data_IF_749669671546
#
_entry.id   IF_749669671546
#
_cell.length_a   1.000
_cell.length_b   1.000
_cell.length_c   1.000
_cell.angle_alpha   90.00
_cell.angle_beta   90.00
_cell.angle_gamma   90.00
#
_symmetry.space_group_name_H-M   'P 1'
#
loop_
_entity.id
_entity.type
_entity.pdbx_description
1 polymer ?
#
# COMPACT_ATOMS: atom_id res chain seq x y z
N UNK A 1 16.88 3.58 3.90
CA UNK A 1 15.68 4.05 3.57
C UNK A 1 15.29 3.18 2.25
N UNK A 2 13.93 1.92 2.11
CA UNK A 2 14.06 0.95 1.10
C UNK A 2 12.85 1.97 0.06
N UNK A 3 13.01 1.63 -0.91
CA UNK A 3 12.05 2.40 -2.07
C UNK A 3 11.32 1.21 -2.56
N UNK A 4 10.01 1.80 -2.96
CA UNK A 4 9.16 0.28 -3.83
C UNK A 4 9.92 -0.13 -5.17
N UNK A 5 10.21 -1.42 -5.22
CA UNK A 5 10.65 -1.65 -6.50
C UNK A 5 10.07 -1.69 -7.46
N UNK A 6 8.36 -1.60 -7.88
CA UNK A 6 7.31 -1.19 -8.50
C UNK A 6 7.24 0.18 -10.04
N UNK A 7 7.98 0.92 -9.10
CA UNK A 7 8.28 2.72 -9.54
C UNK A 7 9.36 2.41 -10.30
N UNK A 8 9.55 3.28 -11.56
CA UNK A 8 11.44 3.19 -12.19
C UNK A 8 11.81 4.05 -11.08
N UNK A 9 13.25 4.67 -12.20
CA UNK A 9 13.83 5.27 -11.24
C UNK A 9 13.81 6.60 -10.97
N UNK A 10 12.75 7.39 -11.99
CA UNK A 10 12.56 8.54 -12.15
C UNK A 10 11.27 8.74 -11.18
N UNK A 11 10.65 7.89 -10.71
CA UNK A 11 9.70 7.95 -10.03
C UNK A 11 9.95 7.89 -8.22
N UNK A 12 10.61 6.98 -8.58
CA UNK A 12 12.02 6.81 -7.22
C UNK A 12 12.22 8.05 -6.48
N UNK A 13 13.05 9.01 -7.42
CA UNK A 13 13.58 10.41 -7.42
C UNK A 13 12.46 11.20 -7.30
N UNK A 14 11.19 11.38 -7.66
CA UNK A 14 10.77 12.12 -7.19
C UNK A 14 10.10 12.08 -5.58
N UNK A 15 10.30 10.56 -5.71
CA UNK A 15 9.34 10.44 -4.16
C UNK A 15 10.22 10.82 -3.46
N UNK A 16 11.70 10.58 -3.13
CA UNK A 16 12.49 10.62 -2.25
C UNK A 16 13.12 12.11 -2.05
N UNK A 17 13.05 12.79 -3.35
CA UNK A 17 13.04 14.59 -3.44
C UNK A 17 11.78 15.15 -2.41
N UNK A 18 11.15 14.58 -3.16
CA UNK A 18 9.43 15.49 -2.14
C UNK A 18 9.38 15.33 -0.75
N UNK A 19 9.45 13.31 -0.54
CA UNK A 19 9.88 13.52 0.77
C UNK A 19 10.84 14.36 1.41
N UNK A 20 12.10 14.43 0.99
CA UNK A 20 12.99 15.34 1.65
C UNK A 20 12.62 16.39 1.58
N UNK A 21 11.91 16.98 0.76
CA UNK A 21 11.73 18.61 0.96
C UNK A 21 11.03 18.78 2.39
N UNK A 22 9.44 17.85 2.10
CA UNK A 22 8.29 18.34 3.27
C UNK A 22 8.98 17.88 4.74
N UNK A 23 9.69 16.58 4.85
CA UNK A 23 9.79 16.43 6.11
C UNK A 23 11.43 16.81 6.56
N UNK A 24 12.32 17.43 5.85
CA UNK A 24 13.51 17.76 6.40
C UNK A 24 13.90 19.33 6.00
N UNK A 25 13.81 19.79 4.61
CA UNK A 25 14.54 20.92 4.23
C UNK A 25 13.43 22.06 4.28
N UNK A 26 11.68 21.90 4.78
CA UNK A 26 11.24 22.53 5.22
C UNK A 26 11.45 23.04 6.57
N UNK A 27 11.80 21.81 7.27
CA UNK A 27 12.53 22.28 8.76
C UNK A 27 13.86 22.95 8.86
N UNK A 28 14.96 23.55 7.96
CA UNK A 28 15.80 24.00 7.93
C UNK A 28 16.84 23.42 7.91
N UNK A 29 16.60 21.62 7.64
CA UNK A 29 18.04 21.07 7.30
C UNK A 29 18.36 21.07 6.19
N UNK A 30 19.88 20.37 5.89
CA UNK A 30 19.85 20.36 4.33
C UNK A 30 19.99 18.87 4.05
N UNK A 31 19.72 18.46 3.10
CA UNK A 31 19.27 16.81 3.12
C UNK A 31 20.36 16.50 1.69
N UNK A 32 21.15 15.74 1.93
CA UNK A 32 22.53 14.77 1.00
C UNK A 32 21.89 13.79 0.58
N UNK A 33 21.08 13.07 -0.90
CA UNK A 33 20.24 12.82 -0.96
C UNK A 33 21.34 11.49 -2.48
N UNK A 34 21.67 10.19 -1.92
CA UNK A 34 22.02 8.83 -2.51
C UNK A 34 21.31 7.66 -3.17
N UNK A 35 21.19 7.72 -4.53
CA UNK A 35 20.00 6.51 -4.25
C UNK A 35 20.80 5.68 -5.32
N UNK A 36 20.51 3.95 -4.68
CA UNK A 36 21.46 3.01 -4.74
C UNK A 36 19.79 1.79 -5.82
N UNK A 37 20.80 1.23 -7.07
CA UNK A 37 19.84 0.14 -7.53
C UNK A 37 20.51 -0.82 -6.40
N UNK A 38 19.09 -1.97 -6.98
CA UNK A 38 20.25 -3.28 -6.54
C UNK A 38 21.76 -3.82 -6.44
N UNK A 39 22.39 -4.34 -5.95
CA UNK A 39 23.66 -4.87 -5.95
C UNK A 39 23.35 -6.33 -7.36
N UNK A 40 24.79 -6.43 -7.66
CA UNK A 40 24.67 -7.81 -8.84
C UNK A 40 24.31 -8.94 -7.91
N UNK A 41 24.68 -9.05 -6.82
CA UNK A 41 24.34 -10.25 -5.85
C UNK A 41 23.42 -10.16 -4.85
N UNK A 42 22.53 -9.01 -5.23
CA UNK A 42 21.53 -9.24 -4.03
C UNK A 42 20.12 -9.34 -4.91
N UNK A 43 19.15 -8.86 -3.95
CA UNK A 43 17.58 -8.82 -4.36
C UNK A 43 17.55 -7.69 -4.92
N UNK A 44 16.89 -8.33 -6.48
CA UNK A 44 16.90 -7.18 -7.41
C UNK A 44 15.91 -6.43 -7.47
N UNK A 45 15.03 -6.53 -6.34
CA UNK A 45 14.17 -5.39 -5.98
C UNK A 45 14.70 -4.45 -4.65
N UNK A 46 15.85 -4.31 -4.09
CA UNK A 46 15.93 -3.75 -3.21
C UNK A 46 17.13 -1.94 -3.73
N UNK A 47 16.06 -1.59 -4.08
CA UNK A 47 16.17 -0.49 -4.50
C UNK A 47 16.25 0.37 -3.33
N UNK A 48 16.97 1.23 -2.59
CA UNK A 48 17.26 2.16 -1.90
C UNK A 48 17.56 3.46 -1.69
N UNK A 49 17.60 4.27 -0.44
CA UNK A 49 18.38 5.57 -0.59
C UNK A 49 18.88 6.18 0.62
N UNK A 50 20.29 6.33 0.72
CA UNK A 50 20.87 7.49 1.63
C UNK A 50 20.62 8.39 1.99
N UNK A 51 20.13 9.10 2.94
CA UNK A 51 19.83 10.62 2.86
C UNK A 51 20.92 10.81 4.55
N UNK A 52 21.29 12.07 4.12
CA UNK A 52 22.52 12.34 5.18
C UNK A 52 22.36 13.66 5.73
N UNK A 53 21.24 14.27 6.75
CA UNK A 53 21.09 15.06 7.27
C UNK A 53 21.68 16.00 8.22
N UNK A 54 21.58 17.30 7.86
CA UNK A 54 22.00 18.47 9.29
C UNK A 54 21.86 18.16 10.25
N UNK A 55 22.39 18.31 11.59
CA UNK A 55 22.05 18.59 12.67
C UNK A 55 21.78 19.94 13.42
N UNK A 56 22.18 20.91 12.19
CA UNK A 56 22.01 22.24 12.41
C UNK A 56 21.20 22.69 10.79
N UNK A 57 19.90 23.83 11.87
CA UNK A 57 19.33 24.55 10.87
C UNK A 57 20.14 25.86 9.72
N UNK A 58 20.07 25.86 8.44
CA UNK A 58 21.05 26.51 7.86
C UNK A 58 20.10 27.94 8.07
N UNK A 59 20.63 29.08 8.13
CA UNK A 59 19.99 30.67 8.53
C UNK A 59 20.71 31.13 7.66
N UNK A 60 20.56 32.60 7.06
CA UNK A 60 21.42 33.41 6.24
C UNK A 60 22.77 33.49 6.73
N UNK A 61 22.97 33.45 7.64
CA UNK A 61 24.68 33.70 8.48
C UNK A 61 25.64 32.33 8.87
N UNK A 62 24.76 31.44 8.03
CA UNK A 62 25.21 29.82 7.86
C UNK A 62 24.59 29.10 8.90
N UNK A 63 25.39 28.21 9.49
CA UNK A 63 24.44 26.82 10.55
C UNK A 63 24.32 27.32 12.17
N UNK A 64 23.22 27.29 12.27
CA UNK A 64 22.65 27.10 13.40
C UNK A 64 22.95 26.78 14.52
N UNK A 65 22.63 26.90 15.93
CA UNK A 65 23.22 25.66 17.26
C UNK A 65 22.52 24.89 16.36
N UNK A 66 23.02 23.40 17.43
CA UNK A 66 22.67 21.76 16.98
C UNK A 66 21.08 21.70 17.44
N UNK A 67 20.01 21.56 16.60
CA UNK A 67 18.94 21.16 16.77
C UNK A 67 18.47 19.71 17.23
N UNK A 68 18.43 19.44 18.68
CA UNK A 68 18.12 18.16 19.28
C UNK A 68 16.59 17.65 19.43
N UNK A 69 15.64 18.38 19.14
CA UNK A 69 13.80 18.09 18.77
C UNK A 69 14.19 17.31 17.72
N UNK A 70 14.95 17.16 16.71
CA UNK A 70 14.47 16.47 15.56
C UNK A 70 14.98 14.65 15.54
N UNK A 71 15.64 14.55 17.30
CA UNK A 71 15.76 13.41 17.68
C UNK A 71 14.59 12.56 18.51
N UNK A 72 13.87 13.29 18.83
CA UNK A 72 12.62 12.73 19.53
C UNK A 72 11.98 11.93 19.07
N UNK A 73 11.46 10.79 19.52
CA UNK A 73 10.84 9.45 18.64
C UNK A 73 9.60 9.63 18.11
N UNK A 74 8.87 10.94 18.88
CA UNK A 74 7.52 11.06 18.10
C UNK A 74 8.10 11.80 16.77
N UNK A 75 8.82 12.48 16.58
CA UNK A 75 9.01 13.25 15.10
C UNK A 75 9.71 12.07 14.08
N UNK A 76 10.71 10.52 14.94
CA UNK A 76 10.78 9.86 14.02
C UNK A 76 9.49 8.77 13.39
N UNK A 77 8.75 8.45 14.05
CA UNK A 77 7.57 7.96 14.36
C UNK A 77 6.61 8.74 13.23
N UNK A 78 6.52 10.05 12.86
CA UNK A 78 5.57 10.82 12.31
C UNK A 78 6.31 10.96 10.36
N UNK A 79 8.07 10.29 10.73
CA UNK A 79 8.59 10.46 9.57
C UNK A 79 8.26 9.24 8.75
N UNK A 80 7.88 7.99 9.71
CA UNK A 80 7.61 6.65 9.38
C UNK A 80 6.75 6.68 8.88
N UNK A 81 5.74 7.04 9.23
CA UNK A 81 4.15 7.27 8.95
C UNK A 81 4.04 8.20 7.26
N UNK A 82 4.98 9.43 7.61
CA UNK A 82 4.94 10.09 6.36
C UNK A 82 5.12 9.29 4.81
N UNK A 83 6.36 8.82 5.32
CA UNK A 83 7.05 8.00 4.10
C UNK A 83 6.07 7.03 3.69
N UNK A 84 5.49 6.10 4.63
CA UNK A 84 4.37 5.24 4.46
C UNK A 84 2.97 5.81 3.27
N UNK A 85 2.87 6.73 4.16
CA UNK A 85 2.27 7.72 2.75
C UNK A 85 2.36 8.12 1.95
N UNK A 86 3.25 8.98 1.60
CA UNK A 86 3.81 9.08 0.17
C UNK A 86 4.36 8.21 -0.66
N UNK A 87 5.07 7.08 0.19
CA UNK A 87 5.19 5.69 -1.16
C UNK A 87 3.69 5.19 -1.72
N UNK A 88 3.18 5.31 -0.69
CA UNK A 88 1.84 4.69 -1.37
C UNK A 88 0.67 5.16 -1.87
N UNK A 89 0.62 6.42 -1.95
CA UNK A 89 0.43 7.57 -3.10
C UNK A 89 1.18 7.21 -4.47
N UNK A 90 2.30 7.56 -4.18
CA UNK A 90 3.26 6.87 -5.57
C UNK A 90 3.21 5.91 -6.39
N UNK A 91 3.04 4.42 -5.21
CA UNK A 91 2.73 3.20 -5.84
C UNK A 91 0.83 3.60 -6.53
N UNK A 92 0.18 4.04 -5.38
CA UNK A 92 -1.24 4.26 -6.35
C UNK A 92 -1.35 5.34 -7.53
N UNK A 93 -0.50 6.41 -8.22
CA UNK A 93 -0.45 6.82 -8.92
C UNK A 93 0.09 6.39 -10.57
N UNK A 94 1.18 5.31 -10.03
CA UNK A 94 1.94 4.62 -10.79
C UNK A 94 0.97 3.54 -11.01
N UNK A 95 -0.50 2.97 -10.88
CA UNK A 95 -1.29 1.83 -11.18
C UNK A 95 -0.97 0.58 -10.26
N UNK A 96 -0.16 0.72 -9.09
CA UNK A 96 0.19 -0.63 -8.41
C UNK A 96 -0.65 -0.41 -7.02
N UNK A 97 -1.82 -1.76 -7.17
CA UNK A 97 -2.04 -2.40 -5.59
C UNK A 97 -1.48 -2.72 -4.79
N UNK A 98 0.17 -2.64 -4.43
CA UNK A 98 0.53 -3.15 -3.35
C UNK A 98 0.67 -1.90 -2.26
N UNK A 99 1.04 -1.79 -1.17
CA UNK A 99 1.25 -0.80 -0.15
C UNK A 99 2.44 -0.75 1.01
N UNK A 100 2.60 0.41 1.38
CA UNK A 100 3.74 -0.24 2.73
C UNK A 100 3.09 0.16 4.00
N UNK A 101 3.00 -0.54 4.92
CA UNK A 101 2.56 -0.02 6.24
C UNK A 101 3.96 0.38 6.94
N UNK A 102 4.12 1.46 7.99
CA UNK A 102 5.17 1.42 9.57
C UNK A 102 4.83 0.90 10.26
N UNK A 103 3.55 0.79 10.91
CA UNK A 103 3.12 -0.33 11.91
C UNK A 103 3.63 -1.87 12.07
N UNK A 104 4.21 -2.19 13.26
CA UNK A 104 4.29 -3.48 13.78
C UNK A 104 3.34 -4.35 12.68
N UNK A 105 3.76 -5.97 12.60
CA UNK A 105 3.04 -6.51 11.74
C UNK A 105 2.50 -7.00 12.77
N UNK A 106 2.37 -6.95 14.37
CA UNK A 106 1.29 -7.13 15.34
C UNK A 106 0.59 -6.17 15.17
N UNK A 107 0.25 -5.25 15.28
CA UNK A 107 -0.47 -3.97 14.96
C UNK A 107 -1.41 -4.07 14.22
N UNK A 108 -1.01 -4.46 12.69
CA UNK A 108 -1.69 -4.31 11.44
C UNK A 108 -2.63 -5.78 11.43
N UNK A 109 -2.19 -6.77 12.07
CA UNK A 109 -2.58 -8.07 12.37
C UNK A 109 -4.33 -7.83 13.05
N UNK A 110 -3.58 -7.03 14.04
CA UNK A 110 -5.01 -6.55 15.51
C UNK A 110 -5.81 -6.48 14.21
N UNK A 111 -5.70 -5.18 14.17
CA UNK A 111 -6.89 -4.19 13.15
C UNK A 111 -7.26 -5.16 11.71
N UNK A 112 -6.56 -5.94 10.55
CA UNK A 112 -6.94 -7.14 10.35
C UNK A 112 -8.29 -7.94 10.80
N UNK A 113 -7.92 -8.34 11.89
CA UNK A 113 -8.61 -9.10 12.58
C UNK A 113 -9.58 -8.36 13.11
N UNK A 114 -9.95 -6.96 13.32
CA UNK A 114 -11.05 -5.99 13.76
C UNK A 114 -11.82 -6.33 12.75
N UNK A 115 -11.12 -5.74 11.65
CA UNK A 115 -12.00 -5.36 10.35
C UNK A 115 -12.64 -6.65 9.69
N UNK A 116 -11.99 -8.07 9.90
CA UNK A 116 -12.81 -9.23 9.85
C UNK A 116 -13.70 -9.28 10.31
N UNK A 117 -14.02 -8.99 11.65
CA UNK A 117 -15.21 -9.20 12.52
C UNK A 117 -16.36 -7.80 12.11
N UNK A 118 -15.85 -6.63 12.19
CA UNK A 118 -16.52 -5.99 12.01
C UNK A 118 -17.46 -6.26 10.08
N UNK A 119 -17.14 -6.84 9.36
CA UNK A 119 -17.06 -6.92 7.92
C UNK A 119 -18.49 -8.73 7.85
N UNK A 120 -18.18 -9.34 9.09
CA UNK A 120 -18.84 -10.54 9.60
C UNK A 120 -19.89 -9.97 9.91
N UNK A 121 -20.20 -9.03 11.02
CA UNK A 121 -20.94 -8.36 11.53
C UNK A 121 -22.25 -7.74 10.81
N UNK A 122 -21.65 -7.28 9.57
CA UNK A 122 -22.42 -6.36 8.58
C UNK A 122 -22.57 -7.68 7.36
N UNK A 123 -22.45 -8.85 7.34
CA UNK A 123 -22.48 -9.63 6.10
C UNK A 123 -21.82 -9.64 5.26
N UNK A 124 -20.32 -9.10 4.69
CA UNK A 124 -20.00 -8.92 3.95
C UNK A 124 -18.50 -10.21 4.32
N UNK A 125 -19.60 -11.02 4.09
CA UNK A 125 -18.41 -12.34 4.03
C UNK A 125 -16.97 -12.54 3.33
N UNK A 126 -17.31 -12.34 2.28
CA UNK A 126 -15.73 -11.46 1.09
C UNK A 126 -14.61 -11.07 1.51
N UNK A 127 -15.36 -10.36 2.14
CA UNK A 127 -14.60 -8.93 3.03
C UNK A 127 -13.83 -9.69 4.08
N UNK A 128 -14.53 -9.73 5.00
CA UNK A 128 -14.02 -10.88 5.95
C UNK A 128 -13.18 -11.59 6.01
N UNK A 129 -13.21 -12.60 4.99
CA UNK A 129 -12.05 -13.66 4.63
C UNK A 129 -10.76 -12.77 3.76
N UNK A 130 -11.09 -11.86 3.31
CA UNK A 130 -10.03 -11.16 2.50
C UNK A 130 -9.10 -10.65 4.14
N UNK A 131 -9.44 -9.82 5.06
CA UNK A 131 -9.10 -9.14 6.30
C UNK A 131 -8.25 -10.46 7.42
N UNK A 132 -9.10 -11.70 7.30
CA UNK A 132 -8.64 -13.00 7.52
C UNK A 132 -7.41 -13.58 7.39
N UNK A 133 -7.27 -13.62 5.78
CA UNK A 133 -6.12 -13.82 5.16
C UNK A 133 -5.07 -13.01 5.36
N UNK A 134 -5.22 -11.75 5.10
CA UNK A 134 -4.52 -10.70 5.80
C UNK A 134 -3.81 -10.68 6.86
N UNK A 135 -4.82 -11.03 8.08
CA UNK A 135 -4.17 -11.04 9.21
C UNK A 135 -3.15 -12.47 9.84
N UNK A 136 -3.46 -13.57 8.56
CA UNK A 136 -2.61 -14.96 8.79
C UNK A 136 -0.99 -14.45 7.94
N UNK A 137 -1.09 -13.98 7.04
CA UNK A 137 -0.17 -13.47 5.88
C UNK A 137 0.93 -12.24 7.01
N UNK A 138 0.12 -11.53 8.30
CA UNK A 138 0.91 -10.80 9.11
C UNK A 138 1.61 -11.88 10.16
N UNK A 139 0.79 -12.93 10.75
CA UNK A 139 1.46 -13.69 11.62
C UNK A 139 2.63 -14.34 11.05
N UNK A 140 3.57 -13.59 11.40
CA UNK A 140 5.48 -13.99 11.31
C UNK A 140 6.27 -12.83 12.23
N UNK A 141 7.19 -13.28 13.14
CA UNK A 141 8.27 -12.51 13.55
C UNK A 141 8.54 -11.57 11.99
N UNK A 142 9.20 -10.62 12.38
CA UNK A 142 10.09 -9.56 11.81
C UNK A 142 11.14 -10.07 11.33
N UNK A 143 12.03 -9.65 10.28
CA UNK A 143 13.32 -10.46 9.49
C UNK A 143 14.15 -9.96 10.98
N UNK A 144 15.12 -10.68 11.76
CA UNK A 144 16.29 -10.03 12.41
C UNK A 144 17.31 -8.84 11.51
N UNK A 145 17.34 -7.80 12.44
CA UNK A 145 18.88 -7.01 11.90
C UNK A 145 19.93 -7.44 11.94
N UNK A 146 20.66 -8.33 10.59
CA UNK A 146 22.04 -8.53 11.13
C UNK A 146 23.07 -7.27 11.13
N UNK A 147 23.89 -7.60 12.48
CA UNK A 147 25.06 -6.35 12.23
C UNK A 147 25.80 -6.59 10.81
N UNK A 148 26.74 -5.30 10.88
CA UNK A 148 27.86 -5.17 9.51
C UNK A 148 28.60 -6.50 9.76
N UNK A 149 29.22 -6.88 10.71
CA UNK A 149 30.06 -8.54 10.81
C UNK A 149 29.29 -9.34 10.54
N UNK A 150 27.98 -9.94 11.01
CA UNK A 150 27.67 -10.69 10.53
C UNK A 150 26.95 -11.04 9.15
N UNK A 151 27.01 -10.19 8.76
CA UNK A 151 26.12 -9.26 6.98
C UNK A 151 27.90 -9.91 5.94
N UNK A 152 28.82 -9.27 6.68
CA UNK A 152 29.92 -9.62 5.73
C UNK A 152 30.41 -11.34 5.68
N UNK A 153 29.87 -12.06 6.43
CA UNK A 153 30.38 -13.33 7.24
C UNK A 153 29.64 -14.20 6.60
N UNK A 154 28.08 -13.53 6.13
CA UNK A 154 27.26 -14.45 5.37
C UNK A 154 27.12 -14.50 3.80
N UNK A 155 27.97 -13.15 3.64
CA UNK A 155 28.42 -12.70 2.22
C UNK A 155 29.42 -13.52 1.75
N UNK A 156 30.31 -14.35 2.58
CA UNK A 156 31.47 -14.87 2.73
C UNK A 156 30.95 -16.31 2.43
N UNK A 157 29.60 -16.83 2.68
CA UNK A 157 28.94 -18.16 2.69
C UNK A 157 29.21 -18.51 3.94
N UNK A 158 29.69 -18.30 5.10
CA UNK A 158 30.03 -18.33 6.68
C UNK A 158 28.41 -18.37 7.54
N UNK A 159 28.28 -19.37 7.65
CA UNK A 159 27.13 -19.71 8.85
C UNK A 159 27.41 -19.08 10.06
N UNK A 160 26.77 -18.13 11.09
CA UNK A 160 26.73 -17.83 12.14
C UNK A 160 25.22 -17.89 12.69
N UNK A 161 25.21 -18.14 14.10
CA UNK A 161 24.00 -18.62 14.79
C UNK A 161 23.14 -17.24 14.28
N UNK A 162 23.93 -15.70 14.08
CA UNK A 162 23.05 -14.94 13.61
C UNK A 162 22.29 -14.83 12.37
N UNK A 163 23.30 -15.78 11.59
CA UNK A 163 22.78 -15.70 10.32
C UNK A 163 21.67 -16.64 9.97
N UNK A 164 21.55 -18.24 11.15
CA UNK A 164 21.51 -19.06 11.26
C UNK A 164 19.81 -18.83 11.26
N UNK A 165 19.68 -17.91 12.32
CA UNK A 165 18.13 -17.34 12.92
C UNK A 165 17.67 -16.53 11.64
N UNK A 166 18.61 -15.57 11.26
CA UNK A 166 18.06 -15.03 9.88
C UNK A 166 17.45 -15.89 8.91
N UNK A 167 18.14 -17.22 8.32
CA UNK A 167 17.70 -17.50 7.75
C UNK A 167 16.09 -18.36 8.06
N UNK A 168 16.25 -19.05 9.15
CA UNK A 168 15.00 -19.19 9.90
C UNK A 168 13.60 -18.73 9.97
N UNK A 169 14.29 -17.38 10.21
CA UNK A 169 12.90 -16.16 10.18
C UNK A 169 12.31 -16.12 8.79
N UNK A 170 13.56 -16.31 7.85
CA UNK A 170 13.18 -15.64 6.57
C UNK A 170 12.17 -16.88 5.99
N UNK A 171 12.56 -18.22 6.21
CA UNK A 171 11.95 -19.62 5.48
C UNK A 171 10.74 -19.67 6.45
N UNK A 172 10.58 -19.31 7.88
CA UNK A 172 9.10 -19.09 7.96
C UNK A 172 7.87 -18.07 7.76
N UNK A 173 8.68 -16.91 7.33
CA UNK A 173 8.31 -15.87 6.88
C UNK A 173 7.86 -16.30 4.95
N UNK A 174 8.53 -17.04 4.55
CA UNK A 174 8.34 -17.48 2.95
C UNK A 174 7.00 -18.41 3.55
N UNK A 175 6.80 -19.19 4.23
CA UNK A 175 6.04 -20.24 4.57
C UNK A 175 4.78 -19.59 4.97
N UNK A 176 4.61 -18.77 5.68
CA UNK A 176 3.52 -17.81 6.04
C UNK A 176 3.09 -17.14 4.92
N UNK A 177 3.62 -16.99 3.79
CA UNK A 177 3.45 -15.97 2.81
C UNK A 177 2.16 -17.34 1.74
N UNK A 178 2.85 -18.22 1.47
CA UNK A 178 2.33 -19.33 0.69
C UNK A 178 1.40 -19.83 1.14
N UNK A 179 1.16 -20.16 2.43
CA UNK A 179 0.30 -20.30 3.54
C UNK A 179 -1.20 -19.18 3.06
N UNK A 180 -0.94 -17.92 3.32
CA UNK A 180 -1.82 -17.10 2.98
C UNK A 180 -1.90 -17.04 0.95
N UNK A 181 -1.38 -17.48 0.54
CA UNK A 181 -1.69 -17.13 -0.73
C UNK A 181 -2.19 -18.15 -1.94
N UNK A 182 -2.37 -19.15 -0.62
CA UNK A 182 -3.27 -20.81 -0.80
C UNK A 182 -4.51 -20.17 -0.31
N UNK A 183 -4.41 -19.90 0.72
CA UNK A 183 -5.85 -19.40 1.45
C UNK A 183 -6.97 -18.34 0.26
N UNK A 184 -5.96 -17.61 -0.32
CA UNK A 184 -6.41 -16.56 -0.92
C UNK A 184 -7.11 -16.99 -2.18
N UNK A 185 -6.35 -17.90 -3.04
CA UNK A 185 -7.00 -18.97 -4.01
C UNK A 185 -8.00 -19.49 -3.75
N UNK A 186 -8.01 -20.14 -2.07
CA UNK A 186 -9.27 -20.73 -2.20
C UNK A 186 -10.65 -20.00 -1.97
N UNK A 187 -10.70 -19.08 -1.13
CA UNK A 187 -11.12 -17.20 -0.70
C UNK A 187 -11.73 -17.51 -2.54
N UNK A 188 -11.09 -17.30 -3.33
CA UNK A 188 -10.90 -16.56 -4.82
C UNK A 188 -12.02 -17.50 -5.49
N UNK A 189 -11.88 -18.80 -5.25
CA UNK A 189 -12.30 -20.03 -6.23
C UNK A 189 -14.14 -20.25 -5.22
N UNK A 190 -14.13 -19.99 -3.87
CA UNK A 190 -15.31 -19.81 -3.41
C UNK A 190 -16.64 -19.02 -3.95
N UNK A 191 -15.70 -17.64 -4.21
CA UNK A 191 -16.56 -16.47 -3.91
C UNK A 191 -17.04 -16.66 -5.80
N UNK A 192 -16.05 -17.22 -6.77
CA UNK A 192 -16.21 -17.50 -8.44
C UNK A 192 -17.33 -18.31 -8.15
N UNK A 193 -17.35 -19.51 -7.22
CA UNK A 193 -18.16 -20.56 -7.47
C UNK A 193 -19.91 -19.90 -6.73
N UNK A 194 -20.00 -19.51 -6.07
CA UNK A 194 -20.87 -18.45 -5.43
C UNK A 194 -21.22 -17.53 -6.20
N UNK A 195 -20.70 -16.91 -6.60
CA UNK A 195 -21.49 -16.13 -7.88
C UNK A 195 -22.15 -17.04 -9.32
N UNK A 196 -21.79 -18.52 -9.44
CA UNK A 196 -21.80 -19.04 -10.48
C UNK A 196 -23.19 -19.52 -9.74
N UNK A 197 -23.55 -20.11 -8.85
CA UNK A 197 -24.62 -21.01 -8.26
C UNK A 197 -25.80 -20.06 -8.36
N UNK A 198 -25.42 -18.44 -7.66
CA UNK A 198 -26.44 -17.01 -7.40
C UNK A 198 -27.21 -17.36 -9.29
N UNK A 199 -26.32 -17.05 -10.31
CA UNK A 199 -26.22 -16.78 -11.83
C UNK A 199 -27.16 -18.16 -12.22
N UNK A 200 -26.97 -18.68 -12.07
CA UNK A 200 -27.83 -20.64 -12.06
C UNK A 200 -29.08 -20.70 -11.77
N UNK A 201 -29.37 -19.86 -10.70
CA UNK A 201 -30.70 -19.75 -9.94
C UNK A 201 -31.38 -18.52 -10.10
N UNK A 202 -30.57 -17.34 -11.14
CA UNK A 202 -31.35 -16.51 -11.49
C UNK A 202 -31.65 -16.87 -13.23
N UNK A 203 -30.86 -17.84 -13.85
CA UNK A 203 -31.43 -18.43 -15.19
C UNK A 203 -33.16 -18.53 -15.02
N UNK A 204 -34.05 -17.88 -15.55
CA UNK A 204 -35.16 -19.07 -15.74
C UNK A 204 -35.28 -20.29 -16.39
N UNK A 205 -35.79 -20.84 -15.88
CA UNK A 205 -35.98 -22.64 -16.50
C UNK A 205 -36.65 -22.78 -17.22
N UNK A 206 -36.12 -23.20 -18.11
CA UNK A 206 -37.17 -23.16 -19.72
C UNK A 206 -37.81 -24.61 -19.48
N UNK A 207 -38.33 -25.03 -18.34
CA UNK A 207 -39.27 -25.84 -18.18
C UNK A 207 -40.31 -25.59 -18.31
N UNK A 208 -41.26 -25.00 -19.44
CA UNK A 208 -43.02 -25.05 -19.24
C UNK A 208 -43.67 -23.89 -19.33
N UNK A 209 -43.91 -23.57 -20.47
CA UNK A 209 -44.78 -22.99 -21.11
C UNK A 209 -45.21 -23.08 -22.47
N UNK A 210 -45.93 -23.97 -22.94
CA UNK A 210 -46.38 -24.07 -24.63
C UNK A 210 -47.47 -23.22 -24.03
N UNK A 211 -47.79 -22.00 -24.59
CA UNK A 211 -49.58 -21.28 -24.92
C UNK A 211 -48.89 -20.76 -26.39
N UNK A 212 -49.80 -21.07 -27.30
CA UNK A 212 -49.89 -20.48 -28.44
C UNK A 212 -50.03 -19.02 -28.00
N UNK A 213 -49.97 -18.20 -29.42
CA UNK A 213 -50.45 -16.76 -30.26
C UNK A 213 -50.25 -15.55 -29.26
N UNK A 214 -49.44 -14.40 -29.46
CA UNK A 214 -50.02 -13.23 -30.18
C UNK A 214 -48.97 -12.42 -29.40
N UNK A 215 -48.60 -11.25 -30.26
CA UNK A 215 -48.13 -10.15 -29.79
C UNK A 215 -46.82 -9.91 -28.95
N UNK A 216 -46.06 -8.38 -29.95
CA UNK A 216 -45.52 -8.16 -29.27
C UNK A 216 -44.87 -7.16 -27.83
N UNK A 217 -44.16 -7.74 -27.41
CA UNK A 217 -43.15 -6.21 -26.68
C UNK A 217 -41.99 -7.23 -26.47
N UNK A 218 -40.89 -6.19 -26.43
CA UNK A 218 -39.51 -6.88 -26.56
C UNK A 218 -39.31 -6.78 -24.95
N UNK A 219 -38.25 -7.70 -24.09
CA UNK A 219 -37.50 -7.83 -23.45
C UNK A 219 -36.93 -9.08 -23.17
N UNK A 220 -35.83 -9.23 -23.36
CA UNK A 220 -35.13 -10.41 -23.69
C UNK A 220 -34.20 -10.46 -22.37
N UNK A 221 -33.84 -11.74 -22.03
CA UNK A 221 -33.08 -12.15 -21.24
C UNK A 221 -31.09 -12.15 -20.76
N UNK A 222 -31.10 -11.33 -22.46
CA UNK A 222 -29.39 -10.81 -23.26
C UNK A 222 -29.42 -9.66 -22.43
N UNK A 223 -30.01 -9.21 -22.01
CA UNK A 223 -30.26 -7.50 -21.26
C UNK A 223 -29.92 -7.46 -20.19
N UNK A 224 -29.76 -8.09 -19.48
CA UNK A 224 -29.44 -8.38 -17.56
C UNK A 224 -28.56 -8.95 -17.63
N UNK A 225 -27.66 -9.72 -18.35
CA UNK A 225 -26.01 -9.99 -18.30
C UNK A 225 -25.61 -8.98 -18.81
N UNK A 226 -25.77 -8.02 -19.86
CA UNK A 226 -25.66 -6.80 -20.58
C UNK A 226 -25.12 -6.30 -19.63
N UNK A 227 -26.53 -5.52 -18.85
CA UNK A 227 -26.79 -4.62 -17.64
C UNK A 227 -25.88 -5.07 -16.30
N UNK A 228 -25.76 -6.83 -15.82
CA UNK A 228 -24.69 -6.63 -14.96
C UNK A 228 -23.36 -6.56 -15.46
N UNK A 229 -23.02 -6.99 -16.38
CA UNK A 229 -21.44 -6.36 -16.88
C UNK A 229 -21.41 -5.18 -16.84
N UNK A 230 -22.26 -4.30 -17.18
CA UNK A 230 -21.99 -2.85 -17.20
C UNK A 230 -22.25 -2.03 -15.72
N UNK A 231 -22.85 -2.87 -15.03
CA UNK A 231 -22.62 -2.57 -13.71
C UNK A 231 -21.42 -2.97 -12.95
N UNK A 232 -20.64 -4.16 -12.98
CA UNK A 232 -19.29 -4.47 -12.56
C UNK A 232 -18.63 -3.86 -13.22
N UNK A 233 -18.61 -3.52 -14.41
CA UNK A 233 -17.48 -2.32 -15.22
C UNK A 233 -17.78 -0.47 -14.38
N UNK A 234 -19.14 -0.15 -14.11
CA UNK A 234 -19.27 1.23 -13.31
C UNK A 234 -18.74 0.78 -12.06
N UNK A 235 -18.54 -0.48 -11.08
CA UNK A 235 -18.00 -0.58 -9.85
C UNK A 235 -16.54 -0.63 -9.69
N UNK A 236 -15.62 -0.72 -11.14
CA UNK A 236 -14.72 -0.73 -11.10
C UNK A 236 -14.11 0.90 -11.39
N UNK A 237 -14.94 2.00 -12.10
CA UNK A 237 -14.61 3.07 -12.26
C UNK A 237 -15.17 3.85 -10.55
N UNK A 238 -15.85 3.11 -10.06
CA UNK A 238 -16.25 3.86 -8.36
C UNK A 238 -15.20 3.74 -7.48
N UNK A 239 -14.09 2.87 -7.99
CA UNK A 239 -12.81 3.09 -7.05
C UNK A 239 -12.31 4.54 -7.12
N UNK A 240 -12.59 5.43 -8.00
CA UNK A 240 -12.83 6.77 -7.90
C UNK A 240 -13.27 7.83 -6.65
N UNK A 241 -12.94 7.17 -5.53
CA UNK A 241 -13.46 7.62 -3.70
C UNK A 241 -12.02 8.35 -3.92
N UNK A 242 -10.93 8.28 -4.72
CA UNK A 242 -9.81 9.50 -4.62
C UNK A 242 -10.52 10.74 -5.07
N UNK A 243 -11.40 10.52 -6.17
CA UNK A 243 -11.44 12.68 -6.53
C UNK A 243 -12.30 13.70 -6.00
N UNK A 244 -13.05 13.14 -4.43
CA UNK A 244 -13.57 13.98 -3.62
C UNK A 244 -12.54 14.06 -2.63
N UNK A 245 -11.44 13.96 -2.16
CA UNK A 245 -10.24 14.28 -1.54
C UNK A 245 -9.56 15.47 -2.69
N UNK A 246 -9.61 15.76 -4.11
CA UNK A 246 -8.90 16.87 -4.95
C UNK A 246 -9.43 17.92 -4.74
N UNK A 247 -10.83 17.87 -4.85
CA UNK A 247 -11.97 18.65 -4.63
C UNK A 247 -11.56 19.79 -3.05
N UNK A 248 -11.24 19.09 -2.46
CA UNK A 248 -10.70 19.93 -0.66
C UNK A 248 -9.54 20.43 -0.94
N UNK A 249 -8.34 20.09 -1.84
CA UNK A 249 -7.19 20.36 -1.93
C UNK A 249 -7.24 21.67 -3.13
N UNK A 250 -7.70 21.67 -3.80
CA UNK A 250 -8.01 22.78 -4.89
C UNK A 250 -8.77 23.51 -4.35
N UNK A 251 -9.41 23.51 -3.45
CA UNK A 251 -10.37 24.93 -2.54
C UNK A 251 -9.52 25.20 -1.99
N UNK A 252 -8.44 24.95 -1.08
CA UNK A 252 -7.58 25.24 -0.50
C UNK A 252 -6.33 26.09 -1.08
N UNK A 253 -6.28 25.59 -2.03
CA UNK A 253 -4.89 26.79 -2.74
C UNK A 253 -5.81 27.88 -3.56
N UNK A 254 -7.17 28.06 -3.71
CA UNK A 254 -7.94 29.53 -4.32
C UNK A 254 -8.23 30.04 -2.94
N UNK A 255 -8.41 30.28 -1.66
CA UNK A 255 -8.15 30.45 -0.78
C UNK A 255 -7.11 31.32 -0.32
N UNK A 256 -6.07 30.67 -0.53
CA UNK A 256 -4.48 31.38 -0.60
C UNK A 256 -4.19 32.45 -1.66
N UNK A 257 -4.70 32.60 -2.70
CA UNK A 257 -4.24 33.36 -4.07
C UNK A 257 -5.14 34.44 -3.51
N UNK A 258 -6.68 34.77 -3.13
CA UNK A 258 -7.18 35.92 -2.67
C UNK A 258 -6.75 36.65 -1.37
N UNK A 259 -5.99 36.48 -0.72
CA UNK A 259 -5.65 37.04 0.67
C UNK A 259 -4.26 37.04 0.81
N UNK A 260 -3.42 37.80 -0.65
CA UNK A 260 -2.41 38.65 -0.46
C UNK A 260 -2.19 40.75 0.51
N UNK A 261 -1.60 40.52 1.40
CA UNK A 261 -1.91 41.81 1.24
C UNK A 261 -1.21 42.45 0.84
N UNK A 262 -1.73 43.67 0.42
CA UNK A 262 -0.55 44.66 0.12
C UNK A 262 0.74 45.59 0.45
N UNK A 263 1.33 45.65 0.02
CA UNK A 263 2.83 45.85 0.43
C UNK A 263 3.08 47.07 1.37
N UNK A 264 3.29 47.70 2.09
CA UNK A 264 3.27 49.01 2.33
C UNK A 264 4.90 49.90 1.56
N UNK A 265 4.73 50.76 1.13
CA UNK A 265 6.01 51.61 0.52
C UNK A 265 6.42 52.38 1.74
#
# INVERSE_FOLDING_TARGET
MALPAELDHGQRALLVRDFCQRQFVDRGMVADIALHAPGREGDDRNHHAHILLTTREIAAEGFTAKNCDWNAVEVLEGWREAWAQDANLALELAGHAERIDHRTLEAQRIEALELALVAQEQGHEAEALEHIVRAVALDRPPLPQLSAGARQLKERGQEVAAVRVWHEVKAHAAEVARVAQELAGHVRSWLERTADHVLDRLQPTEAGLAYESGGHDRDRPQDLAARMREAWALRDTRSDIGDQRSAISDQRKDIRQTHRPAEPG
#
